data_IF_518889095399
#
_entry.id   IF_518889095399
#
_cell.length_a   1.000
_cell.length_b   1.000
_cell.length_c   1.000
_cell.angle_alpha   90.00
_cell.angle_beta   90.00
_cell.angle_gamma   90.00
#
_symmetry.space_group_name_H-M   'P 1'
#
loop_
_entity.id
_entity.type
_entity.pdbx_description
1 polymer ?
#
# COMPACT_ATOMS: atom_id res chain seq x y z
N UNK A 1 -19.48 22.35 -24.81
CA UNK A 1 -20.34 22.03 -24.13
C UNK A 1 -19.66 21.26 -22.86
N UNK A 2 -19.34 21.87 -21.32
CA UNK A 2 -19.27 21.23 -20.49
C UNK A 2 -19.52 20.05 -19.65
N UNK A 3 -19.30 19.21 -19.33
CA UNK A 3 -19.74 18.34 -18.82
C UNK A 3 -19.51 18.39 -17.56
N UNK A 4 -20.55 18.46 -16.13
CA UNK A 4 -19.50 18.73 -14.81
C UNK A 4 -20.43 17.97 -13.85
N UNK A 5 -19.78 17.12 -12.75
CA UNK A 5 -20.16 16.00 -11.81
C UNK A 5 -19.74 16.52 -10.72
N UNK A 6 -20.42 17.04 -9.65
CA UNK A 6 -20.28 17.39 -8.39
C UNK A 6 -20.56 16.34 -7.46
N UNK A 7 -19.38 16.13 -6.32
CA UNK A 7 -19.45 15.24 -5.52
C UNK A 7 -19.87 16.20 -4.38
N UNK A 8 -20.98 15.42 -3.87
CA UNK A 8 -21.95 16.02 -2.70
C UNK A 8 -21.83 14.67 -1.75
N UNK A 9 -21.73 14.73 -0.48
CA UNK A 9 -21.37 14.19 0.65
C UNK A 9 -21.49 14.37 1.98
N UNK A 10 -22.17 14.08 2.70
CA UNK A 10 -22.55 13.93 4.51
C UNK A 10 -22.83 12.29 4.81
N UNK A 11 -21.96 12.08 5.76
CA UNK A 11 -22.62 10.50 6.52
C UNK A 11 -21.37 9.48 5.63
N UNK A 12 -21.49 8.40 6.29
CA UNK A 12 -21.42 7.65 7.76
C UNK A 12 -20.43 6.39 6.80
N UNK A 13 -19.20 5.81 7.77
CA UNK A 13 -18.32 5.39 7.57
C UNK A 13 -18.46 3.52 7.27
N UNK A 14 -18.24 2.87 6.33
CA UNK A 14 -18.38 1.52 5.39
C UNK A 14 -17.06 0.90 4.92
N UNK A 15 -16.79 0.00 5.70
CA UNK A 15 -15.36 -0.42 4.93
C UNK A 15 -15.51 -1.78 5.45
N UNK A 16 -15.93 -2.47 3.68
CA UNK A 16 -15.89 -3.55 3.54
C UNK A 16 -14.72 -4.67 3.25
N UNK A 17 -14.34 -5.06 4.25
CA UNK A 17 -12.90 -5.78 4.25
C UNK A 17 -12.36 -6.98 3.51
N UNK A 18 -13.42 -7.62 3.59
CA UNK A 18 -13.90 -9.58 2.89
C UNK A 18 -12.55 -9.92 1.29
N UNK A 19 -11.74 -8.14 1.09
CA UNK A 19 -11.03 -8.67 -0.28
C UNK A 19 -9.10 -8.30 -0.22
N UNK A 20 -9.01 -7.95 0.73
CA UNK A 20 -7.37 -7.72 1.04
C UNK A 20 -6.31 -8.86 0.49
N UNK A 21 -6.50 -9.92 0.99
CA UNK A 21 -5.70 -11.32 0.30
C UNK A 21 -5.42 -10.91 -0.63
N UNK A 22 -7.03 -10.99 -1.60
CA UNK A 22 -6.60 -10.70 -3.26
C UNK A 22 -6.55 -9.14 -3.44
N UNK A 23 -6.55 -8.62 -2.75
CA UNK A 23 -5.85 -7.01 -3.10
C UNK A 23 -4.16 -6.76 -3.76
N UNK A 24 -3.32 -7.57 -2.70
CA UNK A 24 -1.97 -7.38 -3.31
C UNK A 24 -1.81 -8.07 -4.56
N UNK A 25 -2.25 -9.39 -5.22
CA UNK A 25 -2.42 -9.77 -6.11
C UNK A 25 -3.28 -9.43 -7.15
N UNK A 26 -4.51 -8.66 -6.95
CA UNK A 26 -5.34 -8.29 -7.73
C UNK A 26 -4.76 -6.82 -8.37
N UNK A 27 -4.18 -5.95 -7.53
CA UNK A 27 -3.43 -4.89 -7.47
C UNK A 27 -2.04 -4.99 -8.43
N UNK A 28 -1.58 -5.73 -8.64
CA UNK A 28 -0.54 -6.76 -9.22
C UNK A 28 -0.67 -6.82 -10.31
N UNK A 29 -2.06 -7.90 -10.60
CA UNK A 29 -2.41 -7.92 -12.07
C UNK A 29 -2.92 -6.91 -12.80
N UNK A 30 -3.73 -6.01 -12.17
CA UNK A 30 -4.09 -4.73 -12.53
C UNK A 30 -2.80 -3.72 -12.83
N UNK A 31 -1.89 -4.01 -12.66
CA UNK A 31 -0.88 -3.30 -12.92
C UNK A 31 -0.13 -4.01 -14.12
N UNK A 32 -0.41 -5.02 -14.65
CA UNK A 32 -0.61 -5.75 -16.02
C UNK A 32 -1.59 -5.39 -17.16
N UNK A 33 -2.69 -5.56 -16.42
CA UNK A 33 -3.86 -5.55 -17.75
C UNK A 33 -4.65 -4.29 -17.64
N UNK A 34 -4.26 -2.58 -16.92
CA UNK A 34 -4.87 -1.94 -16.69
C UNK A 34 -3.91 -0.55 -16.87
N UNK A 35 -4.35 0.38 -17.13
CA UNK A 35 -3.43 1.72 -16.93
C UNK A 35 -3.60 2.43 -16.12
N UNK A 36 -2.63 3.35 -15.32
CA UNK A 36 -3.09 4.49 -14.67
C UNK A 36 -3.78 5.37 -15.27
N UNK A 37 -4.27 6.83 -14.31
CA UNK A 37 -5.36 7.24 -14.97
C UNK A 37 -4.04 8.49 -15.03
N UNK A 38 -2.89 8.39 -14.53
CA UNK A 38 -1.79 9.27 -15.09
C UNK A 38 -0.74 8.97 -15.22
N UNK A 39 0.00 9.28 -15.95
CA UNK A 39 1.48 8.86 -16.23
C UNK A 39 2.65 8.85 -16.01
N UNK A 40 3.80 8.09 -15.16
CA UNK A 40 4.65 8.49 -14.63
C UNK A 40 5.87 7.96 -15.47
N UNK A 41 6.64 9.60 -15.82
CA UNK A 41 7.87 9.87 -16.19
C UNK A 41 9.18 9.92 -15.39
N UNK A 42 8.67 9.85 -14.08
CA UNK A 42 9.49 10.11 -13.19
C UNK A 42 10.37 8.88 -12.66
N UNK A 43 9.57 8.65 -12.52
CA UNK A 43 9.98 6.78 -11.80
C UNK A 43 10.65 5.82 -12.87
N UNK A 44 11.75 5.08 -12.61
CA UNK A 44 12.40 4.16 -13.32
C UNK A 44 11.85 2.75 -13.84
N UNK A 45 10.62 2.39 -12.76
CA UNK A 45 9.20 1.23 -13.60
C UNK A 45 8.30 2.73 -14.19
N UNK A 46 8.56 3.12 -15.55
CA UNK A 46 7.52 3.57 -15.89
C UNK A 46 6.31 3.28 -16.24
N UNK A 47 5.43 3.91 -15.89
CA UNK A 47 3.90 3.24 -15.84
C UNK A 47 3.02 4.07 -16.74
N UNK A 48 2.40 3.41 -18.01
CA UNK A 48 1.45 4.06 -18.98
C UNK A 48 0.68 4.55 -17.98
N UNK A 49 0.02 5.92 -18.49
CA UNK A 49 -1.28 6.16 -18.04
C UNK A 49 -1.82 6.63 -19.46
N UNK A 50 -3.03 6.85 -18.76
CA UNK A 50 -4.19 7.43 -19.77
C UNK A 50 -4.14 9.24 -20.32
N UNK A 51 -3.59 9.59 -19.05
CA UNK A 51 -3.22 11.35 -19.00
C UNK A 51 -2.11 11.49 -19.02
N UNK A 52 -1.73 12.47 -19.40
CA UNK A 52 -0.42 12.88 -19.13
C UNK A 52 -0.20 13.52 -17.79
N UNK A 53 1.02 14.23 -17.39
CA UNK A 53 1.09 15.26 -15.63
C UNK A 53 -0.12 16.33 -16.14
N UNK A 54 -0.67 16.17 -14.74
CA UNK A 54 -1.43 17.64 -14.56
C UNK A 54 -0.50 18.72 -14.50
N UNK A 55 -1.28 19.72 -15.06
CA UNK A 55 -1.10 21.16 -15.22
C UNK A 55 -2.02 22.25 -13.90
N UNK A 56 -1.43 22.90 -12.97
CA UNK A 56 -2.06 23.36 -11.86
C UNK A 56 -2.19 24.19 -12.74
N UNK A 57 -3.76 24.63 -12.76
CA UNK A 57 -4.29 26.32 -13.19
C UNK A 57 -4.52 27.15 -12.41
N UNK A 58 -4.99 26.78 -11.07
CA UNK A 58 -4.52 27.38 -10.06
C UNK A 58 -4.38 26.61 -8.32
N UNK A 59 -4.78 27.45 -7.27
CA UNK A 59 -4.22 26.70 -6.13
C UNK A 59 -4.78 25.54 -5.72
N UNK A 60 -5.86 25.56 -6.56
CA UNK A 60 -7.14 24.13 -6.27
C UNK A 60 -7.19 23.55 -7.50
N UNK A 61 -6.57 24.07 -8.05
CA UNK A 61 -7.72 23.17 -9.84
C UNK A 61 -6.63 22.99 -10.95
N UNK A 62 -6.13 21.57 -11.24
CA UNK A 62 -5.40 20.71 -11.88
C UNK A 62 -6.24 20.58 -13.53
N UNK A 63 -5.50 20.52 -14.14
CA UNK A 63 -5.87 20.45 -15.85
C UNK A 63 -5.04 19.09 -16.55
N UNK A 64 -5.43 17.99 -17.17
CA UNK A 64 -5.36 16.92 -17.63
C UNK A 64 -5.24 16.69 -19.19
N UNK A 65 -4.75 16.33 -19.58
CA UNK A 65 -4.54 16.07 -21.26
C UNK A 65 -4.70 14.76 -20.95
N UNK A 66 -4.98 14.03 -22.56
CA UNK A 66 -4.82 12.48 -22.98
C UNK A 66 -3.39 12.72 -23.46
N UNK A 67 -2.94 11.64 -23.20
CA UNK A 67 -1.41 11.30 -23.35
C UNK A 67 -1.18 10.99 -25.03
N UNK A 68 -0.22 10.91 -25.69
CA UNK A 68 -0.03 10.51 -27.71
C UNK A 68 -0.28 9.41 -28.07
N UNK A 69 0.29 8.55 -26.89
CA UNK A 69 0.43 7.18 -27.71
C UNK A 69 -1.13 6.65 -28.01
N UNK A 70 -1.73 7.01 -26.13
CA UNK A 70 -3.28 6.73 -27.15
C UNK A 70 -4.16 7.48 -27.66
N UNK A 71 -3.69 8.41 -28.22
CA UNK A 71 -4.75 9.24 -29.10
C UNK A 71 -4.28 9.24 -30.26
N UNK A 72 -3.76 8.56 -30.78
CA UNK A 72 -2.85 7.82 -32.02
C UNK A 72 -4.45 6.93 -32.35
N UNK A 73 -4.76 6.66 -31.06
CA UNK A 73 -5.41 4.68 -31.26
C UNK A 73 -6.74 4.83 -30.78
N UNK A 74 -7.01 6.18 -29.73
CA UNK A 74 -8.88 6.03 -29.77
C UNK A 74 -8.50 8.00 -29.43
N UNK A 75 -10.05 8.42 -29.89
CA UNK A 75 -10.21 9.64 -29.77
C UNK A 75 -10.12 10.44 -28.65
N UNK A 76 -9.44 11.28 -28.07
CA UNK A 76 -8.73 12.01 -26.97
C UNK A 76 -10.01 12.75 -26.61
N UNK A 77 -11.39 12.72 -26.69
CA UNK A 77 -12.60 13.06 -26.14
C UNK A 77 -13.30 11.40 -25.42
N UNK A 78 -12.76 10.63 -26.25
CA UNK A 78 -13.41 9.38 -25.36
C UNK A 78 -12.25 9.24 -23.96
N UNK A 79 -11.22 9.35 -24.14
CA UNK A 79 -10.07 8.92 -23.39
C UNK A 79 -10.59 10.22 -22.05
N UNK A 80 -10.90 11.38 -22.23
CA UNK A 80 -10.95 12.14 -21.44
C UNK A 80 -12.82 11.91 -20.55
N UNK A 81 -13.43 11.85 -21.36
CA UNK A 81 -14.85 11.50 -20.68
C UNK A 81 -14.69 10.33 -20.15
N UNK A 82 -14.03 8.84 -20.62
CA UNK A 82 -13.86 7.84 -19.70
C UNK A 82 -13.06 8.02 -18.32
N UNK A 83 -11.79 8.38 -18.18
CA UNK A 83 -11.02 8.98 -17.21
C UNK A 83 -11.76 9.85 -16.09
N UNK A 84 -12.58 10.93 -16.54
CA UNK A 84 -13.65 11.37 -15.92
C UNK A 84 -15.15 10.80 -15.38
N UNK A 85 -15.68 9.88 -16.04
CA UNK A 85 -16.94 8.84 -15.76
C UNK A 85 -16.18 7.53 -14.75
N UNK A 86 -14.84 7.66 -14.94
CA UNK A 86 -14.41 6.60 -13.61
C UNK A 86 -13.66 7.08 -12.61
N UNK A 87 -13.31 7.98 -12.90
CA UNK A 87 -12.83 8.83 -11.01
C UNK A 87 -14.46 8.98 -10.67
N UNK A 88 -15.21 9.69 -11.33
CA UNK A 88 -16.55 10.06 -10.25
C UNK A 88 -17.12 8.62 -10.25
N UNK A 89 -16.97 7.67 -10.80
CA UNK A 89 -17.92 6.06 -10.31
C UNK A 89 -17.38 5.46 -9.51
N UNK A 90 -15.64 5.84 -9.04
CA UNK A 90 -14.89 5.12 -8.09
C UNK A 90 -15.29 6.57 -6.55
N UNK A 91 -15.33 7.54 -6.79
CA UNK A 91 -15.85 8.43 -5.62
C UNK A 91 -17.20 8.19 -4.72
N UNK A 92 -17.72 6.89 -5.24
CA UNK A 92 -19.39 6.98 -5.06
C UNK A 92 -19.27 5.05 -4.28
N UNK A 93 -17.70 4.30 -4.74
CA UNK A 93 -17.85 3.21 -3.91
C UNK A 93 -17.35 3.59 -2.74
N UNK A 94 -17.72 2.80 -1.20
CA UNK A 94 -17.41 3.03 -0.09
C UNK A 94 -15.76 3.06 0.11
N UNK A 95 -15.02 2.13 -0.11
CA UNK A 95 -13.36 1.99 -0.58
C UNK A 95 -12.82 3.00 -1.28
N UNK A 96 -13.19 3.92 -2.12
CA UNK A 96 -12.63 4.72 -2.30
C UNK A 96 -13.41 6.23 -1.80
N UNK A 97 -14.05 6.29 -1.36
CA UNK A 97 -14.89 7.63 -0.43
C UNK A 97 -13.61 8.51 0.16
N UNK A 98 -12.56 8.28 0.88
CA UNK A 98 -11.44 9.05 0.99
C UNK A 98 -10.64 10.14 -0.12
N UNK A 99 -11.22 9.58 -1.56
CA UNK A 99 -11.23 10.54 -2.79
C UNK A 99 -12.04 11.67 -2.41
N UNK A 100 -13.24 11.47 -1.99
CA UNK A 100 -14.04 12.61 -2.09
C UNK A 100 -13.54 13.87 -0.77
N UNK A 101 -12.97 13.52 -0.07
CA UNK A 101 -11.63 14.54 1.04
C UNK A 101 -11.39 15.36 0.21
N UNK A 102 -10.21 14.67 -0.75
CA UNK A 102 -9.29 15.49 -1.86
C UNK A 102 -10.02 16.50 -2.98
N UNK A 103 -10.91 15.76 -3.43
CA UNK A 103 -11.33 16.10 -4.74
C UNK A 103 -12.66 16.40 -4.58
N UNK A 104 -13.40 18.04 -4.91
CA UNK A 104 -13.95 18.24 -4.61
C UNK A 104 -15.14 18.62 -6.03
N UNK A 105 -14.52 18.29 -6.98
CA UNK A 105 -15.41 18.65 -8.17
C UNK A 105 -14.32 18.04 -9.73
N UNK A 106 -15.57 16.86 -10.59
CA UNK A 106 -14.59 16.79 -11.61
C UNK A 106 -15.52 17.43 -12.34
N UNK A 107 -14.56 17.81 -13.32
CA UNK A 107 -15.32 18.48 -14.73
C UNK A 107 -14.57 18.25 -16.14
N UNK A 108 -15.01 17.95 -16.83
CA UNK A 108 -14.56 17.63 -18.28
C UNK A 108 -14.64 18.52 -19.62
N UNK A 109 -14.28 18.68 -20.48
CA UNK A 109 -14.39 18.97 -22.05
C UNK A 109 -13.79 18.12 -23.18
N UNK A 110 -13.71 18.37 -24.34
CA UNK A 110 -13.26 17.64 -25.49
C UNK A 110 -11.74 17.08 -24.84
N UNK A 111 -10.74 18.61 -24.96
CA UNK A 111 -9.13 17.97 -24.72
C UNK A 111 -9.24 17.92 -23.27
N UNK A 112 -9.53 18.22 -22.27
CA UNK A 112 -9.36 18.45 -20.69
C UNK A 112 -10.01 17.90 -19.51
N UNK A 113 -9.55 16.91 -18.97
CA UNK A 113 -9.80 16.74 -17.31
C UNK A 113 -9.50 17.62 -16.60
N UNK A 114 -10.11 18.54 -16.10
CA UNK A 114 -10.18 19.94 -14.75
C UNK A 114 -10.77 19.14 -13.44
N UNK A 115 -9.92 19.05 -12.37
CA UNK A 115 -10.11 18.58 -11.22
C UNK A 115 -9.99 20.00 -10.56
N UNK A 116 -10.73 19.80 -9.47
CA UNK A 116 -10.67 20.85 -8.22
C UNK A 116 -10.48 20.03 -6.86
N UNK A 117 -9.25 20.28 -6.28
CA UNK A 117 -9.62 19.91 -4.85
C UNK A 117 -10.02 20.93 -4.22
N UNK A 118 -9.89 20.55 -2.77
CA UNK A 118 -10.57 20.88 -1.56
C UNK A 118 -9.36 21.41 -0.84
N UNK A 119 -8.64 21.38 -1.15
CA UNK A 119 -7.01 22.16 -0.16
C UNK A 119 -5.93 22.24 -1.35
N UNK A 120 -4.76 22.96 -1.03
CA UNK A 120 -3.96 23.06 -1.86
C UNK A 120 -3.03 21.82 -1.68
N UNK A 121 -3.00 21.39 -3.10
CA UNK A 121 -2.23 19.82 -3.12
C UNK A 121 -0.66 20.58 -3.81
N UNK A 122 0.20 19.79 -3.54
CA UNK A 122 1.57 19.77 -4.35
C UNK A 122 1.59 19.25 -5.34
N UNK A 123 1.29 17.69 -5.30
CA UNK A 123 0.93 16.74 -6.38
C UNK A 123 -0.01 16.03 -6.71
N UNK A 124 -1.40 16.37 -7.12
CA UNK A 124 -2.19 15.47 -7.31
C UNK A 124 -2.10 13.98 -8.20
N UNK A 125 -0.75 14.31 -9.02
CA UNK A 125 -0.93 12.90 -10.14
C UNK A 125 -0.06 11.80 -9.14
N UNK A 126 0.39 11.91 -7.84
CA UNK A 126 1.08 11.01 -7.24
C UNK A 126 -0.13 9.90 -6.74
N UNK A 127 -1.76 10.97 -6.35
CA UNK A 127 -2.59 10.60 -6.03
C UNK A 127 -3.52 9.16 -7.32
N UNK A 128 -3.82 10.37 -8.48
CA UNK A 128 -4.18 9.59 -9.54
C UNK A 128 -2.99 8.45 -10.15
N UNK A 129 -2.09 8.31 -9.42
CA UNK A 129 -0.96 6.94 -10.22
C UNK A 129 -1.36 5.96 -9.40
N UNK A 130 -2.58 5.91 -8.26
CA UNK A 130 -2.81 4.82 -7.83
C UNK A 130 -3.13 3.74 -8.41
N UNK A 131 -2.73 2.72 -8.00
CA UNK A 131 -3.49 1.21 -9.12
C UNK A 131 -4.49 1.12 -8.82
N UNK A 132 -5.19 1.17 -7.84
CA UNK A 132 -6.43 0.86 -7.78
C UNK A 132 -7.35 1.73 -8.32
N UNK A 133 -7.04 3.33 -8.39
CA UNK A 133 -7.59 3.86 -9.77
C UNK A 133 -7.56 3.52 -10.80
N UNK A 134 -6.61 2.27 -11.67
CA UNK A 134 -6.58 2.42 -12.74
C UNK A 134 -7.58 1.83 -13.73
N UNK A 135 -7.71 2.10 -15.19
CA UNK A 135 -8.27 1.69 -16.02
C UNK A 135 -8.73 0.62 -16.70
N UNK A 136 -9.26 0.07 -17.03
CA UNK A 136 -8.87 -1.64 -17.61
C UNK A 136 -9.44 -1.66 -19.26
N UNK A 137 -10.22 -0.69 -19.64
CA UNK A 137 -10.89 0.10 -20.96
C UNK A 137 -11.34 1.33 -21.47
N UNK A 138 -10.90 1.25 -22.36
CA UNK A 138 -11.45 2.79 -23.00
C UNK A 138 -12.31 2.44 -24.28
N UNK A 139 -13.83 2.85 -24.28
CA UNK A 139 -14.31 2.44 -25.62
C UNK A 139 -13.63 0.87 -26.02
N UNK A 140 -14.70 -0.02 -25.61
CA UNK A 140 -14.12 -1.74 -25.58
C UNK A 140 -12.53 -2.25 -26.02
N UNK A 141 -11.61 -0.95 -26.49
CA UNK A 141 -10.36 -1.05 -26.24
C UNK A 141 -9.89 -1.42 -24.91
N UNK A 142 -9.47 -2.87 -24.58
CA UNK A 142 -8.32 -3.19 -23.27
C UNK A 142 -7.34 -2.39 -23.36
N UNK A 143 -6.81 -1.96 -22.05
CA UNK A 143 -5.58 -1.57 -22.17
C UNK A 143 -4.43 -2.23 -20.62
N UNK A 144 -3.15 -1.81 -20.80
CA UNK A 144 -2.30 -1.84 -20.52
C UNK A 144 -1.86 -3.33 -20.82
N UNK A 145 -0.04 -3.83 -20.68
CA UNK A 145 0.42 -4.37 -21.76
C UNK A 145 0.35 -5.75 -21.97
N UNK A 146 -0.71 -6.37 -21.20
CA UNK A 146 -0.64 -7.52 -20.84
C UNK A 146 -2.33 -7.97 -21.25
N UNK A 147 -2.42 -9.31 -21.75
CA UNK A 147 -3.85 -9.64 -21.56
C UNK A 147 -3.93 -10.93 -20.97
N UNK A 148 -4.88 -11.25 -19.54
CA UNK A 148 -5.10 -12.37 -19.03
C UNK A 148 -5.90 -13.08 -19.63
N UNK A 149 -5.24 -14.44 -19.57
CA UNK A 149 -6.04 -15.73 -20.02
C UNK A 149 -5.92 -16.80 -19.04
N UNK A 150 -7.05 -17.80 -18.58
CA UNK A 150 -6.78 -18.74 -17.55
C UNK A 150 -6.34 -20.02 -18.53
N UNK A 151 -5.37 -20.54 -18.30
CA UNK A 151 -4.68 -21.83 -18.87
C UNK A 151 -5.68 -22.92 -18.11
N UNK A 152 -5.47 -23.34 -16.77
CA UNK A 152 -5.90 -24.23 -16.16
C UNK A 152 -6.23 -23.85 -15.18
N UNK A 153 -6.73 -24.48 -13.63
CA UNK A 153 -6.79 -24.28 -12.65
C UNK A 153 -6.40 -23.02 -11.94
N UNK A 154 -5.08 -23.44 -12.16
CA UNK A 154 -4.01 -23.13 -10.69
C UNK A 154 -3.07 -22.05 -11.79
N UNK A 155 -3.50 -21.78 -13.09
CA UNK A 155 -2.24 -21.31 -14.53
C UNK A 155 -2.93 -19.80 -14.96
N UNK A 156 -2.31 -19.09 -14.80
CA UNK A 156 -2.88 -17.45 -15.65
C UNK A 156 -1.70 -17.63 -16.08
N UNK A 157 -2.31 -16.89 -17.72
CA UNK A 157 -1.25 -16.73 -18.63
C UNK A 157 -1.58 -15.02 -19.02
N UNK A 158 -0.32 -14.15 -18.84
CA UNK A 158 -0.29 -13.23 -19.36
C UNK A 158 0.40 -13.12 -20.51
N UNK A 159 -0.51 -12.73 -21.65
CA UNK A 159 0.19 -12.58 -22.85
C UNK A 159 0.19 -11.24 -23.17
N UNK A 160 1.73 -11.18 -23.82
CA UNK A 160 1.81 -9.48 -24.16
C UNK A 160 1.43 -9.14 -25.59
N UNK A 161 0.80 -8.31 -25.63
CA UNK A 161 0.30 -7.65 -26.61
C UNK A 161 0.98 -6.81 -27.59
N UNK A 162 2.13 -6.36 -27.10
CA UNK A 162 3.43 -6.01 -27.68
C UNK A 162 4.02 -7.21 -29.39
N UNK A 163 3.87 -8.57 -28.39
CA UNK A 163 4.32 -9.67 -28.73
C UNK A 163 6.08 -9.73 -29.04
N UNK A 164 6.56 -8.49 -28.36
CA UNK A 164 8.42 -8.79 -28.95
C UNK A 164 9.01 -9.56 -27.33
N UNK A 165 8.36 -9.20 -26.56
CA UNK A 165 9.23 -9.32 -25.13
C UNK A 165 8.70 -10.81 -24.63
N UNK A 166 8.13 -10.69 -23.48
CA UNK A 166 7.74 -12.41 -22.92
C UNK A 166 6.33 -12.42 -22.23
N UNK A 167 5.95 -13.29 -22.81
CA UNK A 167 4.63 -14.06 -22.04
C UNK A 167 5.00 -14.83 -21.15
N UNK A 168 4.01 -14.57 -19.59
CA UNK A 168 4.21 -14.77 -18.01
C UNK A 168 3.42 -16.14 -17.70
N UNK A 169 3.39 -17.16 -17.71
CA UNK A 169 2.76 -17.96 -16.73
C UNK A 169 2.69 -17.72 -14.79
N UNK A 170 1.83 -17.48 -14.23
CA UNK A 170 2.07 -17.33 -13.37
C UNK A 170 1.52 -18.17 -12.78
N UNK A 171 1.96 -19.66 -11.91
CA UNK A 171 1.69 -20.55 -11.41
C UNK A 171 1.04 -20.48 -9.76
N UNK A 172 0.04 -20.92 -9.14
CA UNK A 172 -0.84 -20.95 -8.24
C UNK A 172 0.10 -21.93 -7.37
N UNK A 173 0.58 -22.23 -5.91
CA UNK A 173 1.23 -23.70 -5.29
C UNK A 173 0.29 -23.17 -4.39
N UNK A 174 0.43 -24.78 -3.78
CA UNK A 174 -0.60 -24.69 -2.58
C UNK A 174 0.42 -24.19 -1.38
N UNK A 175 1.45 -24.36 -1.37
CA UNK A 175 2.60 -23.85 -0.51
C UNK A 175 3.29 -23.45 -0.55
N UNK A 176 4.76 -22.26 -0.06
CA UNK A 176 5.98 -22.11 -0.28
C UNK A 176 6.73 -23.11 -0.73
N UNK A 177 6.96 -24.03 -0.06
CA UNK A 177 7.74 -25.11 -0.07
C UNK A 177 7.48 -25.92 -1.55
N UNK A 178 6.54 -26.13 -2.05
CA UNK A 178 6.13 -26.26 -3.20
C UNK A 178 6.65 -25.42 -4.64
N UNK A 179 6.80 -23.96 -4.08
CA UNK A 179 7.26 -23.28 -4.76
C UNK A 179 8.73 -23.10 -5.08
N UNK A 180 9.19 -23.08 -3.68
CA UNK A 180 10.68 -23.33 -3.64
C UNK A 180 11.14 -24.84 -4.85
N UNK A 181 10.64 -25.39 -4.12
CA UNK A 181 11.02 -27.14 -4.91
C UNK A 181 10.93 -26.87 -6.61
N UNK A 182 9.95 -26.33 -6.83
CA UNK A 182 10.23 -25.81 -8.64
C UNK A 182 10.52 -24.93 -8.74
N UNK A 183 10.91 -24.01 -8.03
CA UNK A 183 12.53 -22.98 -8.80
C UNK A 183 13.65 -24.10 -8.40
N UNK A 184 14.25 -24.73 -7.26
CA UNK A 184 15.12 -25.54 -7.21
C UNK A 184 15.25 -26.36 -8.32
N UNK A 185 14.23 -26.61 -9.05
CA UNK A 185 14.05 -27.94 -10.25
C UNK A 185 14.22 -27.59 -11.21
N UNK A 186 14.26 -25.81 -11.45
CA UNK A 186 14.20 -25.45 -12.96
C UNK A 186 12.93 -25.18 -13.38
N UNK A 187 12.23 -25.53 -13.12
CA UNK A 187 10.52 -25.55 -13.31
C UNK A 187 9.71 -24.21 -13.49
N UNK A 188 10.33 -23.38 -12.12
CA UNK A 188 9.93 -21.87 -12.47
C UNK A 188 11.49 -21.11 -12.29
N UNK A 189 11.27 -20.05 -13.21
CA UNK A 189 12.19 -18.96 -13.59
C UNK A 189 12.32 -17.73 -12.74
N UNK A 190 11.28 -17.26 -11.91
CA UNK A 190 11.20 -16.23 -10.51
C UNK A 190 10.26 -16.87 -10.19
N UNK A 191 11.18 -16.98 -8.98
CA UNK A 191 10.36 -17.51 -7.55
C UNK A 191 9.87 -16.39 -6.67
N UNK A 192 8.99 -15.94 -6.55
CA UNK A 192 8.93 -14.43 -6.22
C UNK A 192 7.83 -15.03 -4.97
N UNK A 193 8.09 -14.43 -3.41
CA UNK A 193 7.43 -14.27 -2.37
C UNK A 193 7.40 -13.14 -1.59
N UNK A 194 6.79 -12.59 -1.54
CA UNK A 194 6.77 -11.20 -0.51
C UNK A 194 6.79 -12.56 0.73
N UNK A 195 6.99 -11.62 1.58
CA UNK A 195 7.05 -12.26 3.34
C UNK A 195 7.07 -13.54 3.04
N UNK A 196 8.66 -14.25 2.79
CA UNK A 196 8.43 -15.68 2.89
C UNK A 196 9.50 -15.57 4.05
N UNK A 197 9.30 -17.12 4.98
CA UNK A 197 10.11 -17.52 5.93
C UNK A 197 11.27 -18.04 6.18
N UNK A 198 12.21 -17.50 7.09
CA UNK A 198 13.69 -17.84 7.31
C UNK A 198 13.77 -19.01 6.41
N UNK A 199 13.16 -19.90 6.81
CA UNK A 199 13.80 -21.08 6.09
C UNK A 199 13.25 -20.96 4.71
N UNK A 200 12.84 -20.13 3.62
CA UNK A 200 12.78 -20.30 2.06
C UNK A 200 13.87 -19.73 1.69
N UNK A 201 14.52 -18.76 1.79
CA UNK A 201 15.92 -19.00 1.12
C UNK A 201 17.27 -18.57 2.68
N UNK A 202 18.05 -18.79 2.43
CA UNK A 202 19.04 -18.09 3.08
C UNK A 202 19.65 -16.78 2.71
N UNK A 203 20.20 -15.83 3.38
CA UNK A 203 20.61 -15.05 3.19
C UNK A 203 21.94 -14.58 2.47
N UNK A 204 22.76 -16.14 2.77
CA UNK A 204 23.99 -16.55 2.00
C UNK A 204 24.37 -16.77 0.58
N UNK A 205 22.59 -17.31 0.41
CA UNK A 205 22.64 -18.04 -1.34
C UNK A 205 22.43 -16.98 -2.16
N UNK A 206 23.20 -17.02 -3.31
CA UNK A 206 23.26 -16.16 -4.12
C UNK A 206 22.58 -14.97 -4.57
N UNK A 207 22.62 -13.34 -4.20
CA UNK A 207 21.62 -12.79 -3.92
C UNK A 207 21.68 -12.03 -5.49
N UNK A 208 20.55 -11.27 -5.29
CA UNK A 208 20.26 -10.28 -6.77
C UNK A 208 21.04 -9.54 -7.03
N UNK A 209 21.32 -8.93 -9.11
CA UNK A 209 21.87 -7.87 -9.33
C UNK A 209 21.17 -6.43 -8.47
N UNK A 210 19.82 -5.83 -7.68
CA UNK A 210 19.46 -5.32 -6.77
C UNK A 210 17.82 -5.63 -6.73
N UNK A 211 18.42 -5.83 -4.73
CA UNK A 211 16.97 -6.34 -3.97
C UNK A 211 16.32 -4.64 -3.51
N UNK A 212 15.47 -4.16 -4.56
CA UNK A 212 14.63 -3.12 -4.23
C UNK A 212 13.54 -3.21 -2.92
N UNK A 213 13.73 -2.11 -2.07
CA UNK A 213 12.61 -2.12 -1.12
C UNK A 213 10.91 -2.54 -1.11
N UNK A 214 10.44 -3.72 -0.60
CA UNK A 214 9.33 -3.51 -0.54
C UNK A 214 8.95 -2.43 0.74
N UNK A 215 7.79 -1.49 0.50
CA UNK A 215 7.48 -0.76 1.43
C UNK A 215 5.86 -1.57 2.28
N UNK A 216 6.10 -2.59 2.74
CA UNK A 216 5.35 -3.36 3.25
C UNK A 216 5.44 -3.38 4.61
N UNK A 217 5.10 -2.53 5.41
CA UNK A 217 5.44 -2.00 6.84
C UNK A 217 4.51 -3.31 7.97
N UNK A 218 5.13 -3.35 9.11
CA UNK A 218 4.82 -4.26 10.34
C UNK A 218 4.15 -3.19 11.08
N UNK A 219 2.84 -3.42 11.63
CA UNK A 219 2.13 -2.78 12.63
C UNK A 219 1.77 -3.53 13.90
N UNK A 220 2.03 -3.16 15.01
CA UNK A 220 0.96 -3.96 15.96
C UNK A 220 0.16 -2.80 16.05
N UNK A 221 -1.70 -3.38 16.51
CA UNK A 221 -2.22 -2.78 16.45
C UNK A 221 -3.29 -3.35 17.82
N UNK A 222 -4.04 -1.95 18.80
CA UNK A 222 -4.96 -2.01 19.77
C UNK A 222 -6.20 -2.96 19.23
N UNK A 223 -6.35 -3.96 20.29
CA UNK A 223 -8.21 -4.38 19.87
C UNK A 223 -8.68 -3.13 20.11
N UNK A 224 -9.93 -3.50 20.28
CA UNK A 224 -11.14 -2.25 19.90
C UNK A 224 -11.31 -2.36 21.66
N UNK A 225 -11.50 -2.79 22.78
CA UNK A 225 -11.66 -3.12 24.15
C UNK A 225 -10.33 -3.22 24.90
N UNK A 226 -9.01 -2.95 24.14
CA UNK A 226 -8.13 -2.73 25.26
C UNK A 226 -7.83 -1.04 25.82
N UNK A 227 -7.38 -1.08 27.23
CA UNK A 227 -7.70 0.35 28.01
C UNK A 227 -6.25 0.96 27.16
N UNK A 228 -6.63 2.37 27.17
CA UNK A 228 -5.61 3.33 26.81
C UNK A 228 -4.36 3.37 27.61
N UNK A 229 -4.71 3.02 28.59
CA UNK A 229 -3.11 2.93 29.77
C UNK A 229 -2.18 1.62 29.53
N UNK A 230 -3.34 0.71 29.54
CA UNK A 230 -2.17 -1.08 28.60
C UNK A 230 -1.85 -0.57 27.34
N UNK A 231 -2.16 0.30 26.72
CA UNK A 231 -1.67 0.24 24.99
C UNK A 231 -0.96 1.55 24.89
N UNK A 232 -0.39 2.14 25.58
CA UNK A 232 0.53 3.67 25.76
C UNK A 232 1.61 2.58 26.21
N UNK A 233 1.55 1.69 27.64
CA UNK A 233 3.02 1.19 28.40
C UNK A 233 2.86 -0.12 27.28
N UNK A 234 2.45 -0.69 26.71
CA UNK A 234 2.69 -1.75 25.21
C UNK A 234 3.53 -0.71 23.86
N UNK A 235 3.28 0.22 23.93
CA UNK A 235 3.82 1.22 23.06
C UNK A 235 5.41 1.28 23.36
N UNK A 236 5.20 1.86 24.69
CA UNK A 236 6.94 2.19 24.96
C UNK A 236 7.44 0.80 25.27
N UNK A 237 7.41 -0.72 25.48
CA UNK A 237 7.78 -1.71 25.09
C UNK A 237 7.82 -1.99 23.71
N UNK A 238 7.30 -1.45 23.35
CA UNK A 238 7.57 -2.17 21.19
C UNK A 238 8.45 -1.01 20.41
N UNK A 239 8.52 -0.04 21.34
CA UNK A 239 9.40 1.45 20.95
C UNK A 239 10.99 1.05 21.33
N UNK A 240 10.95 0.32 22.09
CA UNK A 240 12.58 -0.28 22.44
C UNK A 240 12.47 -1.84 22.09
N UNK A 241 11.84 -2.31 21.60
CA UNK A 241 11.80 -3.76 21.36
C UNK A 241 12.59 -4.26 20.32
N UNK A 242 14.07 -4.56 20.01
CA UNK A 242 14.55 -4.97 19.24
C UNK A 242 14.13 -6.63 18.24
N UNK A 243 13.64 -6.19 17.37
CA UNK A 243 13.31 -7.87 16.77
C UNK A 243 14.44 -8.05 16.07
N UNK A 244 14.90 -9.39 16.01
CA UNK A 244 16.10 -9.74 15.23
C UNK A 244 15.19 -10.99 14.23
N UNK A 245 14.07 -10.74 13.88
CA UNK A 245 13.88 -11.97 13.03
C UNK A 245 14.11 -11.58 11.34
N UNK A 246 14.61 -12.63 10.81
CA UNK A 246 15.05 -12.21 9.55
C UNK A 246 13.74 -11.98 8.32
N UNK A 247 12.97 -11.88 8.83
CA UNK A 247 11.42 -11.20 7.87
C UNK A 247 11.64 -9.96 7.75
N UNK A 248 11.79 -9.03 9.06
CA UNK A 248 11.62 -7.57 9.68
C UNK A 248 13.36 -6.72 9.60
N UNK A 249 12.92 -6.00 8.44
CA UNK A 249 13.80 -5.23 8.79
C UNK A 249 13.46 -3.63 9.98
N UNK A 250 14.03 -3.52 10.64
CA UNK A 250 13.91 -2.38 11.90
C UNK A 250 14.16 -1.37 11.70
N UNK A 251 13.37 -0.33 11.69
CA UNK A 251 13.67 1.13 11.18
C UNK A 251 12.87 2.19 12.52
N UNK A 252 13.71 3.26 12.51
CA UNK A 252 12.71 4.13 13.33
C UNK A 252 11.41 4.63 13.24
N UNK A 253 11.07 4.50 11.78
CA UNK A 253 9.72 5.02 11.79
C UNK A 253 9.87 4.35 9.45
N UNK A 254 8.63 4.14 9.17
CA UNK A 254 8.24 4.01 8.29
C UNK A 254 9.32 4.21 6.95
N UNK A 255 9.60 5.40 7.04
CA UNK A 255 11.11 6.34 5.86
C UNK A 255 12.15 6.16 6.11
N UNK A 256 12.56 6.08 7.36
CA UNK A 256 14.15 6.19 8.02
C UNK A 256 14.65 4.84 7.14
N UNK A 257 15.73 5.03 7.38
CA UNK A 257 16.74 4.22 6.54
C UNK A 257 17.81 4.08 7.60
N UNK A 258 17.49 4.98 8.86
CA UNK A 258 18.49 4.26 10.12
C UNK A 258 17.62 3.30 10.85
N UNK A 259 18.63 2.60 11.31
CA UNK A 259 18.31 1.28 12.37
C UNK A 259 18.30 1.80 13.30
N UNK A 260 17.26 1.27 14.32
CA UNK A 260 16.90 1.45 15.81
C UNK A 260 18.59 1.27 16.55
N UNK A 261 19.32 2.08 16.68
CA UNK A 261 20.41 1.36 17.67
C UNK A 261 19.46 1.37 18.85
N UNK A 262 20.06 0.11 19.25
CA UNK A 262 18.99 -0.48 20.81
C UNK A 262 19.67 0.32 21.62
N UNK A 263 19.10 1.65 22.80
CA UNK A 263 19.11 1.63 23.55
C UNK A 263 19.32 0.44 24.43
N UNK A 264 20.19 0.76 25.91
CA UNK A 264 20.56 -0.52 26.55
C UNK A 264 18.99 -0.71 27.44
N UNK A 265 18.71 -2.02 27.26
CA UNK A 265 17.09 -2.11 27.71
C UNK A 265 17.18 -2.22 29.10
N UNK A 266 16.90 -1.20 29.66
CA UNK A 266 16.77 -0.99 30.88
C UNK A 266 15.22 -1.10 31.91
N UNK A 267 15.69 -2.82 32.05
CA UNK A 267 14.51 -3.80 33.05
C UNK A 267 13.87 -3.07 33.77
N UNK A 268 13.29 -1.94 33.91
CA UNK A 268 12.36 -1.42 34.90
C UNK A 268 11.12 -0.81 33.84
N UNK A 269 10.31 -1.56 33.09
CA UNK A 269 9.13 -1.83 32.46
C UNK A 269 8.00 -2.37 33.12
N UNK A 270 8.08 -2.44 34.45
CA UNK A 270 6.62 -2.83 35.35
C UNK A 270 5.72 -1.61 35.08
N UNK A 271 4.75 -2.32 34.41
CA UNK A 271 2.98 -2.56 34.28
C UNK A 271 3.00 -2.43 32.96
N UNK A 272 2.76 -3.57 32.65
CA UNK A 272 1.96 -4.51 31.18
C UNK A 272 1.06 -5.18 32.06
N UNK A 273 -0.59 -4.92 31.91
CA UNK A 273 -1.67 -5.39 32.87
C UNK A 273 -1.64 -6.25 33.78
N UNK A 274 -2.45 -6.30 34.63
CA UNK A 274 -2.29 -8.01 35.85
C UNK A 274 -2.33 -9.55 35.03
N UNK A 275 -3.12 -9.37 33.96
CA UNK A 275 -3.12 -10.46 32.94
C UNK A 275 -2.40 -10.68 31.49
N UNK A 276 -1.57 -11.87 31.46
CA UNK A 276 -1.22 -12.02 29.94
C UNK A 276 -2.20 -11.60 28.76
N UNK A 277 -1.85 -10.91 28.09
CA UNK A 277 -2.80 -10.38 26.43
C UNK A 277 -2.03 -11.21 25.19
N UNK A 278 -3.07 -11.82 24.35
CA UNK A 278 -3.24 -12.63 23.91
C UNK A 278 -2.35 -11.46 22.51
N UNK A 279 -1.30 -11.89 21.71
CA UNK A 279 -1.12 -10.69 20.20
C UNK A 279 -1.55 -12.13 19.16
N UNK A 280 -2.14 -11.33 18.54
CA UNK A 280 -3.55 -12.16 17.63
C UNK A 280 -2.61 -11.89 16.28
N UNK A 281 -2.75 -12.82 15.18
CA UNK A 281 -1.28 -12.82 13.80
C UNK A 281 -2.20 -14.09 13.18
N UNK A 282 -1.87 -13.51 11.80
CA UNK A 282 -2.45 -14.51 10.92
C UNK A 282 -1.78 -15.31 10.23
N UNK A 283 -1.93 -16.41 9.48
CA UNK A 283 -1.40 -17.63 8.88
C UNK A 283 -0.42 -17.66 7.62
N UNK A 284 -0.63 -15.71 7.64
CA UNK A 284 0.32 -15.21 6.84
C UNK A 284 2.11 -16.04 7.29
N UNK A 285 3.10 -16.48 6.69
CA UNK A 285 4.09 -17.16 6.98
C UNK A 285 5.30 -16.29 8.21
N UNK A 286 5.71 -15.11 7.84
CA UNK A 286 6.40 -14.48 8.58
C UNK A 286 5.98 -14.22 9.86
N UNK A 287 4.54 -13.85 9.67
CA UNK A 287 3.87 -13.47 11.22
C UNK A 287 3.84 -14.39 12.23
N UNK A 288 4.25 -15.87 12.18
CA UNK A 288 4.79 -16.35 13.28
C UNK A 288 5.95 -16.38 13.83
N UNK A 289 7.01 -16.31 13.17
CA UNK A 289 8.62 -16.11 13.85
C UNK A 289 8.03 -14.61 14.11
N UNK A 290 7.83 -14.11 13.90
CA UNK A 290 7.56 -12.52 14.62
C UNK A 290 6.65 -12.57 15.62
N UNK A 291 5.90 -12.88 16.01
CA UNK A 291 4.74 -12.98 16.81
C UNK A 291 5.78 -14.08 18.09
N UNK A 292 5.99 -15.11 17.87
CA UNK A 292 6.50 -15.84 18.71
C UNK A 292 7.81 -15.05 19.35
N UNK A 293 8.32 -14.44 18.67
CA UNK A 293 9.81 -13.30 18.85
C UNK A 293 9.66 -12.53 19.99
N UNK A 294 8.45 -11.62 19.65
CA UNK A 294 7.76 -10.37 20.10
C UNK A 294 7.74 -11.37 21.78
N UNK A 295 6.74 -12.20 21.60
CA UNK A 295 5.97 -12.89 22.89
C UNK A 295 7.25 -12.87 23.81
N UNK A 296 8.41 -13.89 23.16
CA UNK A 296 9.23 -14.39 23.81
C UNK A 296 10.01 -13.45 24.73
N UNK A 297 10.24 -11.86 24.12
CA UNK A 297 10.66 -10.75 24.78
C UNK A 297 10.00 -10.11 25.67
N UNK A 298 8.50 -10.42 25.78
CA UNK A 298 7.32 -10.07 26.72
C UNK A 298 7.18 -10.36 28.11
N UNK A 299 8.25 -11.46 28.28
CA UNK A 299 8.61 -11.71 29.91
C UNK A 299 7.15 -12.29 29.80
N UNK A 300 6.09 -13.21 29.36
CA UNK A 300 4.88 -13.89 29.34
C UNK A 300 3.76 -12.62 29.69
N UNK A 301 4.17 -11.18 29.42
CA UNK A 301 2.91 -10.30 29.46
C UNK A 301 2.08 -10.53 27.80
N UNK A 302 2.78 -11.38 27.06
CA UNK A 302 1.81 -11.50 25.63
C UNK A 302 2.07 -12.70 25.30
N UNK A 303 1.09 -13.42 24.44
CA UNK A 303 1.42 -14.96 24.09
C UNK A 303 0.71 -15.03 22.77
N UNK A 304 1.67 -15.74 21.55
CA UNK A 304 0.84 -15.71 20.43
C UNK A 304 -0.26 -16.50 19.90
N UNK A 305 -1.23 -16.03 19.57
CA UNK A 305 -2.68 -16.69 18.89
C UNK A 305 -2.77 -16.52 17.38
N UNK A 306 -2.92 -17.27 16.96
CA UNK A 306 -3.15 -17.70 15.20
C UNK A 306 -4.59 -17.27 15.03
N UNK A 307 -4.93 -16.46 14.38
CA UNK A 307 -6.22 -16.75 13.50
C UNK A 307 -6.45 -16.49 11.93
N UNK A 308 -7.73 -16.66 11.52
CA UNK A 308 -7.35 -16.54 9.93
C UNK A 308 -7.16 -14.92 10.03
N UNK A 309 -6.31 -14.68 8.37
CA UNK A 309 -6.88 -13.69 8.09
C UNK A 309 -7.07 -12.58 8.06
N UNK A 310 -8.62 -13.20 7.54
CA UNK A 310 -9.81 -12.03 7.28
C UNK A 310 -10.22 -11.76 8.60
N UNK A 311 -10.08 -12.09 9.73
CA UNK A 311 -10.37 -11.99 11.49
C UNK A 311 -9.27 -10.65 11.49
N UNK A 312 -7.87 -10.58 10.88
CA UNK A 312 -7.41 -9.52 10.75
C UNK A 312 -7.59 -7.89 9.95
N UNK A 313 -7.82 -8.58 9.10
CA UNK A 313 -8.09 -7.41 7.95
C UNK A 313 -9.68 -7.18 8.00
N UNK A 314 -10.45 -7.75 9.09
CA UNK A 314 -12.28 -7.26 8.63
C UNK A 314 -12.34 -6.71 10.05
N UNK A 315 -10.99 -6.01 10.84
CA UNK A 315 -11.52 -5.85 11.86
C UNK A 315 -13.00 -5.83 12.56
N UNK A 316 -12.77 -7.27 12.83
CA UNK A 316 -14.58 -7.98 13.34
C UNK A 316 -14.23 -7.95 14.21
N UNK A 317 -15.30 -7.74 15.22
CA UNK A 317 -15.72 -7.75 16.39
C UNK A 317 -15.74 -8.89 16.97
N UNK A 318 -14.76 -9.92 16.78
CA UNK A 318 -14.20 -10.53 17.68
C UNK A 318 -12.82 -10.59 17.98
N UNK A 319 -11.72 -9.21 17.66
CA UNK A 319 -10.99 -8.82 18.00
C UNK A 319 -10.80 -8.11 19.18
N UNK A 320 -10.88 -7.56 20.43
CA UNK A 320 -11.43 -7.09 21.07
C UNK A 320 -10.39 -6.58 22.29
N UNK A 321 -9.56 -7.82 22.67
CA UNK A 321 -9.26 -7.70 24.09
C UNK A 321 -7.62 -8.07 24.38
N UNK A 322 -6.98 -8.07 22.91
CA UNK A 322 -5.44 -8.27 22.62
C UNK A 322 -5.05 -7.16 21.60
N UNK A 323 -3.24 -7.58 21.17
CA UNK A 323 -2.56 -6.85 20.00
C UNK A 323 -3.11 -7.15 18.81
N UNK A 324 -2.74 -6.73 17.86
CA UNK A 324 -2.89 -7.64 16.43
C UNK A 324 -1.58 -7.21 15.85
N UNK A 325 -0.65 -8.01 15.20
CA UNK A 325 0.33 -8.16 14.14
C UNK A 325 -0.19 -7.81 12.67
N UNK A 326 -0.36 -7.02 12.47
CA UNK A 326 -0.61 -6.54 10.96
C UNK A 326 0.35 -5.80 9.82
N UNK A 327 0.26 -6.43 8.73
CA UNK A 327 0.83 -6.09 7.31
C UNK A 327 0.18 -5.48 6.70
N UNK A 328 1.00 -3.46 6.56
CA UNK A 328 0.16 -2.79 5.65
C UNK A 328 1.09 -2.46 4.32
N UNK A 329 0.35 -2.14 3.30
CA UNK A 329 0.63 -1.61 2.51
C UNK A 329 0.50 -0.07 1.86
N UNK A 330 1.75 0.81 2.02
CA UNK A 330 0.60 2.11 1.38
C UNK A 330 -0.12 2.20 0.53
N UNK A 331 -1.66 3.22 0.15
CA UNK A 331 -1.99 2.87 -0.79
C UNK A 331 -1.34 3.81 -1.95
N UNK A 332 -0.43 4.55 -1.79
CA UNK A 332 -0.09 5.64 -2.54
C UNK A 332 1.35 5.44 -2.40
N UNK A 333 2.61 5.63 -3.45
CA UNK A 333 3.99 5.78 -3.54
C UNK A 333 4.29 6.79 -2.56
N UNK A 334 5.31 6.81 -2.16
CA UNK A 334 6.38 7.59 -1.30
C UNK A 334 6.19 7.92 0.11
N UNK A 335 6.53 9.16 0.78
CA UNK A 335 6.43 9.36 2.19
C UNK A 335 5.03 9.64 2.53
N UNK A 336 4.19 10.23 1.26
CA UNK A 336 2.63 10.81 1.47
C UNK A 336 1.94 9.42 1.44
N UNK A 337 2.03 8.17 1.18
CA UNK A 337 1.10 6.89 1.24
C UNK A 337 -0.50 6.67 2.23
N UNK A 338 -0.60 7.46 3.05
CA UNK A 338 -1.61 7.19 3.90
C UNK A 338 -2.07 8.55 3.89
N UNK A 339 -1.44 9.57 3.79
CA UNK A 339 -2.35 11.09 4.22
C UNK A 339 -3.20 10.75 3.83
N UNK A 340 -3.97 10.44 2.70
CA UNK A 340 -5.27 10.98 2.00
C UNK A 340 -6.41 10.61 3.04
N UNK A 341 -6.54 9.17 3.01
CA UNK A 341 -7.41 8.35 4.02
C UNK A 341 -7.08 8.95 5.37
N UNK A 342 -5.90 9.50 6.21
CA UNK A 342 -5.72 9.99 7.43
C UNK A 342 -6.64 11.62 7.39
N UNK A 343 -6.31 12.34 6.25
CA UNK A 343 -6.99 13.39 6.29
C UNK A 343 -8.47 13.58 6.47
N UNK A 344 -9.33 12.61 5.53
CA UNK A 344 -10.41 11.84 5.84
C UNK A 344 -10.67 11.69 7.02
N UNK A 345 -10.00 10.59 7.63
CA UNK A 345 -10.24 10.50 9.08
C UNK A 345 -10.49 11.56 10.12
N UNK A 346 -9.72 12.43 9.55
CA UNK A 346 -9.31 13.47 10.44
C UNK A 346 -10.31 14.84 10.33
N UNK A 347 -10.71 14.94 8.96
CA UNK A 347 -12.30 15.34 8.79
C UNK A 347 -13.76 15.09 9.33
N UNK A 348 -13.87 13.78 9.85
CA UNK A 348 -14.93 12.85 9.86
C UNK A 348 -14.65 12.42 11.27
N UNK A 349 -13.63 12.23 11.70
CA UNK A 349 -13.80 11.32 13.22
C UNK A 349 -13.08 12.14 14.56
N UNK A 350 -12.10 13.33 13.97
CA UNK A 350 -11.18 13.97 14.69
C UNK A 350 -12.04 15.97 14.85
N UNK A 351 -13.32 15.92 14.99
CA UNK A 351 -13.38 17.30 15.51
C UNK A 351 -12.74 18.18 16.22
N UNK A 352 -11.56 17.73 17.23
CA UNK A 352 -10.96 18.72 18.16
C UNK A 352 -9.83 18.84 17.82
N UNK A 353 -9.13 19.06 17.05
CA UNK A 353 -7.52 19.03 16.31
C UNK A 353 -6.99 20.09 14.93
N UNK A 354 -7.78 21.02 15.60
CA UNK A 354 -7.00 22.04 14.38
C UNK A 354 -6.00 22.18 13.95
N UNK A 355 -5.06 22.46 14.76
CA UNK A 355 -3.68 21.96 14.32
C UNK A 355 -2.66 20.76 13.69
N UNK A 356 -3.58 19.91 14.06
CA UNK A 356 -3.59 18.26 13.09
C UNK A 356 -3.87 18.56 11.72
N UNK A 357 -5.20 19.12 11.57
CA UNK A 357 -6.00 19.21 10.15
C UNK A 357 -4.61 20.11 9.46
N UNK A 358 -4.16 21.19 10.09
CA UNK A 358 -3.38 22.15 9.63
C UNK A 358 -1.98 21.97 9.40
N UNK A 359 -1.40 20.53 9.54
CA UNK A 359 -0.08 20.08 9.40
C UNK A 359 -0.22 19.03 8.52
N UNK A 360 -1.41 18.31 8.31
CA UNK A 360 -1.82 17.55 7.27
C UNK A 360 -1.54 18.10 6.31
N UNK A 361 -2.46 19.21 5.91
CA UNK A 361 -2.98 20.52 4.59
C UNK A 361 -1.53 20.99 4.50
N UNK A 362 -0.41 21.56 5.45
CA UNK A 362 0.65 21.92 5.11
C UNK A 362 1.96 20.46 4.44
N UNK A 363 1.54 19.15 5.22
CA UNK A 363 2.43 18.20 4.22
C UNK A 363 1.73 18.24 2.61
N UNK A 364 0.72 18.54 2.45
CA UNK A 364 0.12 18.00 1.62
C UNK A 364 0.31 19.14 0.53
N UNK A 365 0.44 20.79 1.21
CA UNK A 365 0.51 21.27 0.22
C UNK A 365 2.01 21.98 -0.26
N UNK A 366 3.83 21.38 0.73
CA UNK A 366 4.58 21.48 0.44
C UNK A 366 5.41 20.01 -0.37
N UNK A 367 4.55 18.66 -0.57
CA UNK A 367 5.26 17.77 -0.67
C UNK A 367 6.18 16.93 0.13
N UNK A 368 7.18 16.01 -0.17
CA UNK A 368 8.27 15.00 0.43
C UNK A 368 9.28 16.06 0.67
N UNK A 369 9.22 16.81 -0.48
CA UNK A 369 10.86 17.49 -1.09
C UNK A 369 11.56 18.39 -0.18
N UNK A 370 10.55 18.54 0.64
CA UNK A 370 11.67 19.71 2.10
C UNK A 370 11.38 19.73 3.22
N UNK A 371 10.57 18.52 3.89
CA UNK A 371 10.69 18.53 4.67
C UNK A 371 11.62 17.86 5.97
N UNK A 372 12.29 18.50 7.10
CA UNK A 372 13.01 18.11 8.30
C UNK A 372 12.14 16.19 8.82
N UNK A 373 12.96 15.33 8.41
CA UNK A 373 12.42 14.06 9.25
C UNK A 373 11.78 13.95 10.21
N UNK A 374 12.00 15.26 11.11
CA UNK A 374 11.32 14.96 12.42
C UNK A 374 10.59 15.77 12.23
N UNK A 375 9.66 16.00 11.54
CA UNK A 375 7.95 16.57 11.42
C UNK A 375 7.10 15.25 10.85
N UNK A 376 7.67 15.18 9.50
CA UNK A 376 7.42 13.59 9.08
C UNK A 376 7.14 12.83 10.36
N UNK A 377 8.04 12.37 11.01
CA UNK A 377 8.08 11.28 12.20
C UNK A 377 7.06 12.01 13.27
N UNK A 378 6.77 12.82 13.67
CA UNK A 378 5.87 14.17 14.36
C UNK A 378 4.31 13.18 14.39
N UNK A 379 4.16 13.41 12.87
CA UNK A 379 2.98 13.66 12.17
C UNK A 379 2.76 11.80 12.25
N UNK A 380 3.66 10.99 11.84
CA UNK A 380 3.28 9.25 12.24
C UNK A 380 3.20 8.96 13.07
N UNK A 381 4.06 9.64 14.66
CA UNK A 381 3.98 9.20 15.95
C UNK A 381 2.46 9.64 16.42
N UNK A 382 2.25 11.04 16.23
CA UNK A 382 0.57 11.27 16.09
C UNK A 382 -0.72 10.57 15.53
N UNK A 383 -0.24 9.99 14.29
CA UNK A 383 -1.12 8.82 13.51
C UNK A 383 -1.30 7.85 14.19
N UNK A 384 -0.04 7.46 14.57
CA UNK A 384 0.00 5.97 15.12
C UNK A 384 -0.54 5.82 16.85
N UNK A 385 -0.42 6.77 17.19
CA UNK A 385 -1.17 7.07 18.63
C UNK A 385 -3.13 6.90 18.49
N UNK A 386 -3.50 8.21 17.37
CA UNK A 386 -4.75 8.00 17.06
C UNK A 386 -5.29 6.87 16.41
N UNK A 387 -4.56 6.17 15.78
CA UNK A 387 -4.70 4.52 15.19
C UNK A 387 -4.48 3.39 16.01
N UNK A 388 -4.23 4.12 17.38
CA UNK A 388 -3.70 2.61 18.28
C UNK A 388 -3.00 1.54 17.87
N UNK A 389 -1.78 2.41 16.75
CA UNK A 389 -1.34 1.36 16.18
C UNK A 389 0.49 1.77 16.64
N UNK A 390 1.29 0.89 16.58
CA UNK A 390 2.64 1.09 16.53
C UNK A 390 3.70 0.17 15.27
N UNK A 391 5.03 1.75 14.66
CA UNK A 391 5.06 0.71 13.43
C UNK A 391 6.27 -0.39 13.94
N UNK A 392 6.40 -1.42 13.82
CA UNK A 392 7.85 -2.26 14.01
C UNK A 392 9.05 -2.73 12.95
N UNK A 393 8.79 -2.10 12.09
CA UNK A 393 9.75 -2.45 11.06
C UNK A 393 8.98 -2.73 9.49
N UNK A 394 10.10 -2.55 8.66
CA UNK A 394 9.88 -3.63 7.17
C UNK A 394 9.62 -4.50 6.98
N UNK A 395 8.56 -5.13 5.93
CA UNK A 395 9.09 -6.55 5.24
C UNK A 395 10.23 -6.76 4.86
N UNK A 396 10.94 -7.40 5.27
CA UNK A 396 11.96 -7.73 4.17
C UNK A 396 11.47 -8.23 3.26
N UNK A 397 12.13 -8.22 1.23
CA UNK A 397 11.75 -9.29 0.32
C UNK A 397 12.22 -10.20 0.51
N UNK A 398 12.36 -11.24 -0.02
CA UNK A 398 12.86 -12.79 0.25
C UNK A 398 12.50 -13.40 -1.60
N UNK A 399 13.15 -13.57 -2.34
CA UNK A 399 12.54 -13.62 -3.75
C UNK A 399 13.94 -14.03 -4.38
N UNK A 400 13.74 -15.13 -5.27
CA UNK A 400 14.75 -15.49 -6.68
C UNK A 400 14.40 -15.30 -7.62
N UNK A 401 15.00 -14.83 -8.78
CA UNK A 401 14.69 -14.81 -10.01
C UNK A 401 16.16 -14.88 -11.00
N UNK A 402 15.68 -16.09 -12.23
CA UNK A 402 17.48 -15.24 -12.88
C UNK A 402 17.22 -14.25 -13.45
N UNK A 403 15.91 -13.25 -13.94
CA UNK A 403 16.00 -11.94 -14.22
C UNK A 403 16.03 -10.29 -13.78
N UNK A 404 16.18 -9.82 -14.55
CA UNK A 404 16.44 -8.54 -13.46
C UNK A 404 14.84 -8.13 -12.97
N UNK A 405 14.18 -7.81 -11.87
CA UNK A 405 12.92 -7.40 -11.80
C UNK A 405 12.62 -6.33 -11.32
N UNK A 406 12.49 -5.34 -11.98
CA UNK A 406 12.56 -4.20 -10.87
C UNK A 406 11.25 -3.93 -10.33
N UNK A 407 11.14 -3.31 -9.17
CA UNK A 407 10.08 -3.19 -7.75
C UNK A 407 10.19 -1.77 -7.85
N UNK A 408 8.75 -1.30 -7.80
CA UNK A 408 8.58 0.28 -7.46
C UNK A 408 8.32 0.76 -5.75
N UNK A 409 8.38 1.76 -5.79
CA UNK A 409 8.54 2.20 -4.21
C UNK A 409 6.66 2.09 -3.74
N UNK A 410 5.69 1.25 -4.16
CA UNK A 410 5.08 0.68 -3.94
C UNK A 410 4.79 -0.73 -3.91
N UNK A 411 6.39 -1.44 -3.72
CA UNK A 411 6.32 -2.98 -4.04
C UNK A 411 6.09 -3.56 -4.97
N UNK A 412 5.80 -3.19 -6.22
CA UNK A 412 4.71 -3.65 -7.19
C UNK A 412 5.70 -3.47 -8.56
N UNK A 413 5.36 -4.46 -9.54
CA UNK A 413 6.49 -5.10 -10.47
C UNK A 413 5.61 -4.58 -11.62
N UNK A 414 6.15 -4.25 -12.67
CA UNK A 414 6.19 -4.29 -14.32
C UNK A 414 6.61 -5.03 -14.89
N UNK A 415 5.55 -6.15 -15.56
CA UNK A 415 6.41 -7.18 -16.17
C UNK A 415 6.74 -6.93 -17.48
N UNK A 416 6.63 -5.31 -18.13
CA UNK A 416 7.31 -5.21 -19.05
C UNK A 416 8.46 -5.09 -19.19
N UNK A 417 8.97 -5.11 -17.88
CA UNK A 417 10.47 -4.15 -17.71
C UNK A 417 11.23 -5.05 -16.69
N UNK A 418 10.96 -6.50 -16.72
CA UNK A 418 11.81 -7.77 -16.37
C UNK A 418 12.66 -7.78 -17.76
N UNK A 419 13.70 -8.20 -17.18
CA UNK A 419 14.99 -8.03 -18.37
C UNK A 419 15.86 -9.24 -18.13
#
# INVERSE_FOLDING_TARGET
>A
MYSMLNIESEMPYYFDAKKLPKEYHQRYLATQTMETLVHDEKNSISRNGILKQGVKKDIYQWSYQPIEYLSELINPELIIKAAAEHLYSLVKKPEYRWLTAIISRINYSRNFLNITTRFDLYDLDNILRDPSLSIHSIHQKKLGDFSLKKEKKSILLLKNKKEIKYNFRLLETNSCKEGKNLFEKGLLDICWGIGTPSSFFNESDTLFPHSGHLPLNYFIKAGSKLENNTWNSLVDFFSNLEISCVAINQTSHRLSREKISAAPFTTSFLFFADKALPLYYSDYPPNDEVAVEICSKSNGKLFPKKIPYENIVMSNSKIQDGVILSIQAPRHGGIVGNYPELYFLSKNNLTSNKEYQKLLETLFKQGATWYDDSAIFKIEKKINKEMRQHFIGQLKPRFRSKYTVPIDQLGLIKLSNIE
#
